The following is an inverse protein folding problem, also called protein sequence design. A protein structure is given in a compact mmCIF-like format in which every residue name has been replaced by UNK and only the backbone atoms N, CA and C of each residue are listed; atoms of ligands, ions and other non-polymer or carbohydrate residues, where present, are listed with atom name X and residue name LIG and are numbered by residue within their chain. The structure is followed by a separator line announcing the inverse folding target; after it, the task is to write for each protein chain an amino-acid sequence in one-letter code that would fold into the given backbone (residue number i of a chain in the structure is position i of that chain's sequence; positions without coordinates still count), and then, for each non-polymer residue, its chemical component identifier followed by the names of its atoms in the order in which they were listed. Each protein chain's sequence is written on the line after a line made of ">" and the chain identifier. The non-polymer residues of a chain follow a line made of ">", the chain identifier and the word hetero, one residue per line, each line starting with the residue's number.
data_IF_040353222979
#
_entry.id   IF_040353222979
#
_cell.length_a   1.000
_cell.length_b   1.000
_cell.length_c   1.000
_cell.angle_alpha   90.00
_cell.angle_beta   90.00
_cell.angle_gamma   90.00
#
_symmetry.space_group_name_H-M   'P 1'
#
loop_
_entity.id
_entity.type
_entity.pdbx_description
1 polymer ?
#
# COMPACT_ATOMS: atom_id res chain seq x y z
N UNK A 1 -22.57 -8.48 -7.44
CA UNK A 1 -21.28 -7.99 -7.01
C UNK A 1 -21.02 -6.70 -6.48
N UNK A 2 -21.99 -5.45 -6.12
CA UNK A 2 -21.47 -4.55 -5.08
C UNK A 2 -21.20 -4.79 -3.45
N UNK A 3 -22.71 -5.69 -3.47
CA UNK A 3 -22.89 -5.73 -1.88
C UNK A 3 -21.85 -6.27 -1.17
N UNK A 4 -20.48 -7.12 -1.38
CA UNK A 4 -19.56 -7.61 -0.87
C UNK A 4 -18.70 -6.88 -0.35
N UNK A 5 -18.32 -5.77 -1.31
CA UNK A 5 -17.57 -4.76 -1.56
C UNK A 5 -18.11 -4.08 -0.16
N UNK A 6 -19.19 -3.26 -0.35
CA UNK A 6 -19.50 -2.55 1.03
C UNK A 6 -19.69 -3.09 2.38
N UNK A 7 -19.83 -4.43 2.42
CA UNK A 7 -20.22 -4.97 3.72
C UNK A 7 -18.24 -5.44 4.03
N UNK A 8 -17.64 -4.77 3.25
CA UNK A 8 -16.35 -5.10 3.63
C UNK A 8 -15.62 -3.79 3.77
N UNK A 9 -16.11 -2.92 3.08
CA UNK A 9 -15.72 -1.72 3.48
C UNK A 9 -16.11 -1.34 5.00
N UNK A 10 -17.41 -0.85 5.42
CA UNK A 10 -18.37 -1.23 6.61
C UNK A 10 -17.60 -1.79 7.85
N UNK A 11 -17.08 -3.30 7.96
CA UNK A 11 -17.12 -4.14 8.79
C UNK A 11 -15.01 -4.98 9.22
N UNK A 12 -15.18 -4.86 10.32
CA UNK A 12 -13.58 -5.35 10.51
C UNK A 12 -13.78 -6.70 10.31
N UNK A 13 -11.95 -7.32 9.45
CA UNK A 13 -12.35 -8.26 9.31
C UNK A 13 -10.12 -8.54 8.92
N UNK A 14 -9.91 -9.90 8.88
CA UNK A 14 -8.79 -9.85 9.27
C UNK A 14 -8.30 -9.83 7.65
N UNK A 15 -7.42 -8.83 7.58
CA UNK A 15 -6.43 -9.33 6.04
C UNK A 15 -5.27 -10.33 6.07
N UNK A 16 -4.09 -10.65 6.87
CA UNK A 16 -3.67 -11.70 7.44
C UNK A 16 -3.72 -12.27 9.02
N UNK A 17 -4.38 -13.46 8.90
CA UNK A 17 -4.59 -13.15 10.65
C UNK A 17 -3.30 -14.16 11.65
N UNK A 18 -2.17 -14.86 10.37
CA UNK A 18 -1.10 -15.03 10.54
C UNK A 18 0.16 -14.25 11.08
N UNK A 19 -0.37 -13.01 10.26
CA UNK A 19 0.68 -11.91 10.44
C UNK A 19 0.17 -11.02 11.46
N UNK A 20 -0.84 -11.23 11.65
CA UNK A 20 -1.75 -10.15 13.09
C UNK A 20 -2.35 -8.64 12.43
N UNK A 21 -2.65 -8.82 11.00
CA UNK A 21 -3.09 -7.59 9.80
C UNK A 21 -4.49 -7.87 9.64
N UNK A 22 -5.00 -6.74 10.59
CA UNK A 22 -6.47 -6.59 10.80
C UNK A 22 -6.88 -5.25 9.67
N UNK A 23 -8.16 -5.66 8.94
CA UNK A 23 -9.24 -4.05 8.33
C UNK A 23 -9.57 -3.58 9.46
N UNK A 24 -9.74 -2.27 9.18
CA UNK A 24 -10.51 -1.40 10.07
C UNK A 24 -11.60 -1.18 9.14
N UNK A 25 -12.97 -0.83 9.80
CA UNK A 25 -14.09 -0.15 8.76
C UNK A 25 -13.14 1.65 8.42
N UNK A 26 -13.79 2.26 6.86
CA UNK A 26 -12.92 3.54 6.54
C UNK A 26 -13.37 4.64 7.37
N UNK A 27 -14.55 4.40 7.88
CA UNK A 27 -14.77 5.74 9.09
C UNK A 27 -14.14 5.99 10.32
N UNK A 28 -13.80 4.78 10.66
CA UNK A 28 -12.56 4.27 11.68
C UNK A 28 -11.30 4.79 11.49
N UNK A 29 -11.09 4.41 10.37
CA UNK A 29 -9.94 4.56 9.88
C UNK A 29 -9.95 6.24 9.58
N UNK A 30 -10.57 7.13 9.48
CA UNK A 30 -10.77 8.52 8.98
C UNK A 30 -10.26 9.16 10.06
N UNK A 31 -11.65 8.82 11.22
CA UNK A 31 -11.19 9.12 12.56
C UNK A 31 -10.00 9.09 13.36
N UNK A 32 -9.24 7.80 13.65
CA UNK A 32 -8.04 7.63 13.90
C UNK A 32 -6.59 8.55 13.24
N UNK A 33 -7.02 8.68 11.79
CA UNK A 33 -6.17 9.71 11.16
C UNK A 33 -5.87 10.75 11.62
N UNK A 34 -6.87 11.49 11.61
CA UNK A 34 -7.44 12.83 12.33
C UNK A 34 -6.85 12.95 13.61
N UNK A 35 -7.81 11.68 14.95
CA UNK A 35 -7.03 11.92 16.41
C UNK A 35 -5.92 11.46 16.26
N UNK A 36 -5.23 10.87 15.38
CA UNK A 36 -3.38 10.22 15.68
C UNK A 36 -1.99 11.47 14.50
N UNK A 37 -2.93 11.86 13.47
CA UNK A 37 -2.34 12.94 13.03
C UNK A 37 -2.01 11.20 11.65
N UNK A 38 -1.33 12.18 10.19
CA UNK A 38 -0.71 11.31 9.52
C UNK A 38 0.32 10.89 9.79
N UNK A 39 0.77 9.03 9.86
CA UNK A 39 1.63 8.63 10.30
C UNK A 39 3.13 9.09 9.25
N UNK A 40 4.22 9.63 9.90
CA UNK A 40 5.74 10.16 9.64
C UNK A 40 5.81 9.03 8.10
N UNK A 41 5.48 9.64 6.92
CA UNK A 41 6.25 8.96 5.54
C UNK A 41 7.05 8.16 5.23
N UNK A 42 6.78 7.02 5.79
CA UNK A 42 8.03 6.01 5.99
C UNK A 42 7.80 4.79 6.88
N UNK A 43 6.76 4.68 7.94
CA UNK A 43 6.64 3.38 8.66
C UNK A 43 5.48 2.60 7.70
N UNK A 44 6.17 2.30 6.65
CA UNK A 44 5.70 1.03 5.75
C UNK A 44 5.03 1.73 4.15
N UNK A 45 6.71 1.91 3.67
CA UNK A 45 6.32 1.59 2.04
C UNK A 45 5.34 2.63 1.25
N UNK A 46 5.33 3.85 1.02
CA UNK A 46 4.30 5.19 0.43
C UNK A 46 4.05 4.43 -0.84
N UNK A 47 3.03 4.44 -1.63
CA UNK A 47 2.88 4.72 -3.17
C UNK A 47 4.12 4.43 -4.03
N UNK A 48 4.66 5.40 -3.36
CA UNK A 48 5.37 6.28 -4.35
C UNK A 48 6.92 5.33 -3.90
N UNK A 49 7.35 5.06 -2.72
CA UNK A 49 8.41 4.12 -2.56
C UNK A 49 7.98 2.23 -3.60
N UNK A 50 6.70 2.18 -3.53
CA UNK A 50 6.46 0.76 -4.19
C UNK A 50 6.80 1.04 -5.76
N UNK A 51 6.07 2.77 -6.13
CA UNK A 51 6.23 2.97 -7.35
C UNK A 51 7.65 3.11 -7.70
N UNK A 52 8.52 3.18 -6.96
CA UNK A 52 10.11 3.61 -7.12
C UNK A 52 10.83 2.21 -6.53
N UNK A 53 10.28 1.25 -5.86
CA UNK A 53 11.09 -0.24 -5.57
C UNK A 53 11.30 -1.28 -6.96
N UNK A 54 10.27 -0.75 -7.71
CA UNK A 54 10.38 -1.83 -8.99
C UNK A 54 11.37 -1.08 -9.61
N UNK A 55 12.45 -2.15 -9.44
CA UNK A 55 13.74 -1.95 -10.33
C UNK A 55 13.54 -1.78 -11.93
N UNK A 56 13.93 -0.38 -12.39
CA UNK A 56 13.86 0.49 -13.37
C UNK A 56 14.70 -1.23 -14.41
N UNK A 57 13.89 -1.78 -15.39
CA UNK A 57 14.49 -2.49 -15.66
C UNK A 57 14.90 -1.84 -17.19
N UNK A 58 15.94 -1.93 -16.61
CA UNK A 58 17.17 -1.47 -17.66
C UNK A 58 17.08 -1.09 -19.20
N UNK A 59 16.48 0.02 -18.96
CA UNK A 59 17.05 1.29 -20.45
C UNK A 59 17.45 2.45 -20.32
N UNK A 60 18.87 2.69 -19.90
CA UNK A 60 19.80 2.40 -21.48
C UNK A 60 21.32 2.28 -21.24
N UNK A 61 22.24 1.94 -22.00
CA UNK A 61 22.97 0.96 -22.90
C UNK A 61 24.66 0.66 -22.53
N UNK A 62 24.92 -0.27 -23.10
CA UNK A 62 26.45 -0.25 -23.20
C UNK A 62 26.90 -0.36 -24.47
N UNK A 63 27.60 0.44 -25.00
CA UNK A 63 27.66 1.02 -26.30
C UNK A 63 29.74 0.58 -26.39
N UNK A 64 29.54 -0.51 -27.04
CA UNK A 64 31.24 -1.66 -27.42
C UNK A 64 30.60 -2.43 -29.04
N UNK A 65 31.36 -1.91 -29.82
CA UNK A 65 31.89 -1.67 -30.68
C UNK A 65 32.17 -2.37 -31.66
N UNK A 66 32.23 -2.07 -32.79
CA UNK A 66 32.94 -2.44 -34.03
C UNK A 66 33.81 -3.49 -34.22
N UNK A 67 33.31 -4.32 -35.39
CA UNK A 67 35.15 -3.93 -36.34
C UNK A 67 34.29 -3.84 -37.77
#
# INVERSE_FOLDING_TARGET
>A
MRAAEDSDLNSYGWVDRTSGIARIPIDGAMQLLLERGLPPVGTGQTPLSLMQARPSETASPPRLQMP
#
